data_IF_526595310902
#
_entry.id   IF_526595310902
#
_cell.length_a   1.000
_cell.length_b   1.000
_cell.length_c   1.000
_cell.angle_alpha   90.00
_cell.angle_beta   90.00
_cell.angle_gamma   90.00
#
_symmetry.space_group_name_H-M   'P 1'
#
loop_
_entity.id
_entity.type
_entity.pdbx_description
1 polymer ?
#
# COMPACT_ATOMS: atom_id res chain seq x y z
N UNK A 1 -12.31 16.39 -8.27
CA UNK A 1 -11.35 17.38 -8.72
C UNK A 1 -10.29 16.54 -8.42
N UNK A 2 -9.88 15.56 -9.34
CA UNK A 2 -8.56 15.04 -9.10
C UNK A 2 -7.52 16.08 -9.08
N UNK A 3 -6.69 16.07 -8.08
CA UNK A 3 -6.03 17.45 -8.06
C UNK A 3 -4.47 15.83 -8.77
N UNK A 4 -3.28 17.05 -9.05
CA UNK A 4 -1.63 16.22 -9.62
C UNK A 4 -1.78 15.59 -8.60
N UNK A 5 -1.31 16.03 -7.45
CA UNK A 5 -1.21 15.28 -6.21
C UNK A 5 -1.71 14.23 -5.63
N UNK A 6 -3.18 13.66 -5.62
CA UNK A 6 -3.70 13.02 -5.77
C UNK A 6 -3.39 11.70 -6.47
N UNK A 7 -3.35 12.22 -7.59
CA UNK A 7 -2.73 11.12 -9.07
C UNK A 7 -1.08 10.71 -8.33
N UNK A 8 -0.73 11.59 -8.20
CA UNK A 8 0.92 11.16 -7.42
C UNK A 8 0.89 10.07 -6.28
N UNK A 9 -0.51 10.46 -5.09
CA UNK A 9 -0.62 9.88 -4.25
C UNK A 9 -0.64 8.37 -4.70
N UNK A 10 -1.50 7.94 -5.67
CA UNK A 10 -1.96 6.70 -5.78
C UNK A 10 -0.92 5.70 -6.44
N UNK A 11 -0.09 6.34 -7.69
CA UNK A 11 0.98 6.21 -8.49
C UNK A 11 1.80 5.45 -7.53
N UNK A 12 2.15 6.17 -6.23
CA UNK A 12 3.12 5.70 -5.42
C UNK A 12 2.75 4.78 -4.71
N UNK A 13 1.51 4.84 -4.03
CA UNK A 13 0.86 3.19 -3.54
C UNK A 13 1.18 2.13 -4.33
N UNK A 14 0.50 2.48 -5.64
CA UNK A 14 0.72 1.29 -6.41
C UNK A 14 2.37 0.69 -6.71
N UNK A 15 3.12 1.76 -6.95
CA UNK A 15 4.41 1.00 -7.17
C UNK A 15 4.57 0.41 -5.94
N UNK A 16 4.94 1.17 -4.53
CA UNK A 16 4.81 0.48 -3.68
C UNK A 16 4.83 -0.90 -3.56
N UNK A 17 3.14 -0.81 -2.90
CA UNK A 17 2.63 -2.94 -3.21
C UNK A 17 3.24 -3.36 -3.77
N UNK A 18 3.49 -3.57 -5.37
CA UNK A 18 4.39 -4.14 -6.41
C UNK A 18 5.23 -4.55 -6.12
N UNK A 19 6.39 -3.20 -5.72
CA UNK A 19 7.66 -3.51 -5.24
C UNK A 19 7.55 -4.84 -3.91
N UNK A 20 7.05 -3.89 -2.54
CA UNK A 20 7.00 -4.94 -1.36
C UNK A 20 6.25 -6.30 -2.19
N UNK A 21 5.45 -6.47 -2.64
CA UNK A 21 5.12 -7.98 -2.78
C UNK A 21 6.18 -8.53 -3.56
N UNK A 22 6.37 -8.11 -5.01
CA UNK A 22 7.48 -8.57 -5.29
C UNK A 22 8.75 -9.33 -4.95
N UNK A 23 9.01 -8.22 -4.37
CA UNK A 23 10.12 -8.80 -2.81
C UNK A 23 10.03 -9.86 -1.89
N UNK A 24 9.06 -10.02 -1.57
CA UNK A 24 8.13 -10.53 -0.03
C UNK A 24 7.86 -12.18 -0.82
N UNK A 25 7.41 -12.36 -1.76
CA UNK A 25 6.74 -13.35 -2.90
C UNK A 25 8.10 -14.05 -3.62
N UNK A 26 8.54 -13.13 -4.98
CA UNK A 26 9.41 -13.55 -6.14
C UNK A 26 10.61 -13.77 -5.59
N UNK A 27 11.10 -13.11 -4.64
CA UNK A 27 12.26 -13.12 -4.40
C UNK A 27 12.44 -13.43 -3.04
N UNK A 28 11.29 -14.24 -1.99
CA UNK A 28 11.57 -14.65 -1.39
C UNK A 28 12.14 -14.24 -0.03
N UNK A 29 11.97 -12.80 0.39
CA UNK A 29 13.26 -12.22 0.92
C UNK A 29 11.99 -11.94 2.35
N UNK A 30 10.94 -12.86 2.36
CA UNK A 30 9.97 -12.70 3.42
C UNK A 30 9.22 -11.06 3.63
N UNK A 31 8.26 -11.08 4.02
CA UNK A 31 6.82 -9.79 4.03
C UNK A 31 7.79 -8.74 4.94
N UNK A 32 8.55 -8.97 6.22
CA UNK A 32 8.85 -8.33 7.17
C UNK A 32 10.37 -7.46 6.63
N UNK A 33 11.23 -8.38 5.72
CA UNK A 33 12.34 -7.78 4.96
C UNK A 33 12.09 -7.10 4.10
N UNK A 34 10.98 -7.33 3.35
CA UNK A 34 10.77 -6.56 1.57
C UNK A 34 10.28 -5.09 2.55
N UNK A 35 8.96 -5.18 3.29
CA UNK A 35 8.57 -3.63 4.08
C UNK A 35 9.67 -3.19 4.10
N UNK A 36 10.51 -3.79 4.71
CA UNK A 36 11.96 -2.90 5.54
C UNK A 36 12.80 -2.05 4.89
N UNK A 37 13.21 -3.03 3.66
CA UNK A 37 13.73 -2.12 2.16
C UNK A 37 12.77 -1.32 1.67
N UNK A 38 11.61 -1.74 1.31
CA UNK A 38 10.80 -0.69 0.48
C UNK A 38 10.38 1.10 1.56
N UNK A 39 10.45 0.41 2.70
CA UNK A 39 9.94 1.63 3.61
C UNK A 39 11.26 2.35 4.05
N UNK A 40 12.55 1.64 4.38
CA UNK A 40 13.95 2.65 3.89
C UNK A 40 13.94 3.17 2.79
N UNK A 41 13.72 2.73 1.39
CA UNK A 41 13.61 3.57 0.49
C UNK A 41 13.11 4.45 0.08
N UNK A 42 11.81 4.72 0.44
CA UNK A 42 10.66 5.50 0.05
C UNK A 42 10.90 6.71 0.90
N UNK A 43 11.51 6.52 2.40
CA UNK A 43 11.96 7.24 3.55
C UNK A 43 13.13 8.72 3.20
N UNK A 44 13.76 7.63 2.73
CA UNK A 44 14.93 8.55 1.47
C UNK A 44 14.73 9.45 0.68
N UNK A 45 14.15 8.21 -0.40
CA UNK A 45 14.46 8.99 -1.75
C UNK A 45 13.02 10.06 -2.08
N UNK A 46 11.69 9.76 -0.86
CA UNK A 46 10.42 10.80 -1.42
C UNK A 46 10.36 11.89 -0.31
N UNK A 47 9.13 12.80 -0.77
CA UNK A 47 9.07 13.55 0.41
C UNK A 47 8.44 12.98 1.14
N UNK A 48 8.02 13.71 1.94
CA UNK A 48 7.32 12.72 3.30
C UNK A 48 5.82 12.74 3.43
N UNK A 49 4.87 13.87 2.75
CA UNK A 49 3.73 13.02 2.03
C UNK A 49 3.28 12.01 1.23
N UNK A 50 4.50 11.97 0.15
CA UNK A 50 4.68 10.59 -0.51
C UNK A 50 4.88 9.38 -0.08
N UNK A 51 6.12 9.37 0.81
CA UNK A 51 6.40 8.33 1.61
C UNK A 51 5.85 7.79 2.97
N UNK A 52 4.86 8.45 3.26
CA UNK A 52 3.85 8.29 4.22
C UNK A 52 3.20 7.00 3.66
N UNK A 53 2.32 7.43 2.56
CA UNK A 53 1.33 6.53 1.42
C UNK A 53 2.19 5.23 0.87
N UNK A 54 3.42 5.17 0.65
CA UNK A 54 3.71 4.73 -0.05
C UNK A 54 4.46 3.69 1.11
N UNK A 55 4.56 3.83 2.49
CA UNK A 55 4.87 3.21 3.54
C UNK A 55 3.60 2.42 4.02
N UNK A 56 2.82 2.98 3.69
CA UNK A 56 1.30 2.60 4.02
C UNK A 56 0.92 1.16 2.91
N UNK A 57 1.40 1.55 2.06
CA UNK A 57 0.83 0.46 0.39
C UNK A 57 1.82 -0.33 0.64
N UNK A 58 2.80 -0.49 1.09
CA UNK A 58 4.18 -1.49 1.86
C UNK A 58 3.91 -2.49 2.76
N UNK A 59 2.78 -1.81 3.77
CA UNK A 59 1.87 -2.67 4.71
C UNK A 59 0.98 -3.86 3.91
N UNK A 60 0.56 -2.77 2.53
CA UNK A 60 -0.57 -3.96 1.96
C UNK A 60 0.11 -4.93 1.45
N UNK A 61 1.08 -3.98 1.14
CA UNK A 61 2.09 -5.54 0.04
C UNK A 61 2.62 -6.71 1.19
N UNK A 62 2.81 -6.80 2.21
CA UNK A 62 3.07 -7.68 3.08
C UNK A 62 1.88 -8.86 3.16
N UNK A 63 0.69 -8.59 2.91
CA UNK A 63 -0.09 -9.67 2.72
C UNK A 63 0.12 -11.17 2.13
N UNK A 64 -0.17 -12.22 2.75
CA UNK A 64 0.36 -13.33 2.01
C UNK A 64 -0.42 -13.78 0.84
N UNK A 65 0.67 -14.52 0.14
CA UNK A 65 0.09 -14.94 -1.10
C UNK A 65 -1.06 -15.67 -1.21
N UNK A 66 -1.62 -16.14 0.14
CA UNK A 66 -3.11 -16.60 0.28
C UNK A 66 -4.04 -16.20 0.08
N UNK A 67 -4.37 -14.43 0.40
CA UNK A 67 -4.76 -13.01 0.23
C UNK A 67 -4.73 -12.38 -0.82
N UNK A 68 -3.45 -12.15 -1.21
CA UNK A 68 -2.74 -11.35 -2.65
C UNK A 68 -2.33 -12.60 -3.47
N UNK A 69 -3.31 -13.54 -4.37
CA UNK A 69 -2.81 -14.39 -5.31
C UNK A 69 -2.02 -14.18 -5.95
N UNK A 70 -2.37 -12.89 -6.67
CA UNK A 70 -2.40 -12.36 -8.24
C UNK A 70 -1.66 -10.95 -8.38
N UNK A 71 -0.74 -10.43 -9.19
CA UNK A 71 -0.25 -9.02 -9.38
C UNK A 71 -1.66 -7.73 -9.58
N UNK A 72 -2.85 -8.42 -10.13
CA UNK A 72 -3.96 -7.68 -10.33
C UNK A 72 -4.77 -6.95 -8.94
N UNK A 73 -4.22 -8.24 -8.22
CA UNK A 73 -5.05 -7.81 -6.41
C UNK A 73 -4.61 -7.24 -5.99
N UNK A 74 -2.59 -6.81 -6.42
CA UNK A 74 -1.71 -6.02 -5.11
C UNK A 74 -2.13 -4.67 -5.68
N UNK A 75 -2.25 -4.24 -7.18
CA UNK A 75 -2.37 -3.38 -7.84
C UNK A 75 -3.69 -2.29 -7.80
N UNK A 76 -5.08 -3.52 -7.55
CA UNK A 76 -6.43 -3.03 -6.62
C UNK A 76 -6.16 -2.57 -5.72
N UNK A 77 -5.62 -3.32 -4.53
CA UNK A 77 -5.02 -3.10 -3.65
C UNK A 77 -4.40 -1.84 -3.23
N UNK A 78 -3.12 -1.64 -4.07
CA UNK A 78 -2.56 -0.52 -3.99
C UNK A 78 -3.11 0.91 -4.55
N UNK A 79 -4.16 0.89 -5.32
CA UNK A 79 -5.59 1.40 -5.55
C UNK A 79 -6.40 2.17 -4.46
N UNK A 80 -7.08 1.28 -3.98
CA UNK A 80 -7.79 1.37 -2.69
C UNK A 80 -7.25 2.11 -1.59
N UNK A 81 -5.81 1.85 -1.12
CA UNK A 81 -4.54 2.31 -0.21
C UNK A 81 -5.03 3.86 -1.00
N UNK A 82 -4.33 4.20 -1.69
CA UNK A 82 -4.07 5.61 -2.56
C UNK A 82 -5.62 6.13 -2.22
N UNK A 83 -7.22 5.63 -2.38
CA UNK A 83 -8.06 6.46 -2.35
C UNK A 83 -8.63 6.54 -1.20
N UNK A 84 -8.26 5.36 0.32
CA UNK A 84 -8.56 5.74 1.31
C UNK A 84 -7.89 6.39 1.60
N UNK A 85 -6.57 6.46 1.87
CA UNK A 85 -5.52 7.62 1.90
C UNK A 85 -5.97 9.16 1.59
N UNK A 86 -6.44 8.95 1.17
CA UNK A 86 -6.72 10.48 0.31
C UNK A 86 -7.92 10.91 1.25
N UNK A 87 -8.98 10.71 1.28
CA UNK A 87 -10.01 10.45 2.30
C UNK A 87 -10.10 10.61 3.22
N UNK A 88 -8.51 9.85 3.87
CA UNK A 88 -8.36 10.10 5.09
C UNK A 88 -7.37 11.00 6.05
N UNK A 89 -6.12 11.20 4.83
CA UNK A 89 -5.92 12.15 5.07
C UNK A 89 -5.88 13.47 6.13
N UNK A 90 -7.00 13.92 6.22
CA UNK A 90 -7.56 15.15 6.98
C UNK A 90 -8.01 15.17 8.05
N UNK A 91 -8.43 13.93 8.16
CA UNK A 91 -9.05 12.99 9.52
C UNK A 91 -7.81 12.38 10.01
N UNK A 92 -7.77 12.23 11.68
CA UNK A 92 -6.99 11.67 12.50
C UNK A 92 -5.30 11.92 12.37
N UNK A 93 -4.96 13.57 12.22
CA UNK A 93 -3.55 13.52 12.06
C UNK A 93 -3.05 13.10 13.34
N UNK A 94 -1.49 12.62 13.45
CA UNK A 94 -1.27 12.16 14.61
C UNK A 94 -1.64 11.20 15.62
N UNK A 95 -3.23 10.67 14.78
CA UNK A 95 -3.37 9.10 15.52
C UNK A 95 -2.60 8.16 15.38
N UNK A 96 -1.51 7.25 15.54
CA UNK A 96 -1.13 5.95 15.50
C UNK A 96 -1.99 5.05 14.89
N UNK A 97 -1.67 3.71 14.66
CA UNK A 97 -2.41 2.82 14.05
C UNK A 97 -3.39 3.17 12.55
N UNK A 98 -3.65 4.75 11.88
CA UNK A 98 -4.17 5.01 10.84
C UNK A 98 -4.41 4.36 9.50
N UNK A 99 -2.39 4.02 10.08
CA UNK A 99 -1.78 3.50 8.30
C UNK A 99 -2.36 2.05 8.48
N UNK A 100 -1.83 1.26 9.36
CA UNK A 100 -2.23 -0.18 9.59
C UNK A 100 -4.01 -0.40 8.89
N UNK A 101 -4.90 0.46 9.64
CA UNK A 101 -6.05 0.49 9.21
C UNK A 101 -6.22 0.78 8.02
N UNK A 102 -5.78 2.09 7.19
CA UNK A 102 -5.93 2.29 5.75
C UNK A 102 -5.50 0.61 4.89
N UNK A 103 -4.36 0.21 5.36
CA UNK A 103 -3.43 -0.93 4.58
C UNK A 103 -4.63 -2.68 4.89
N UNK A 104 -5.30 -2.45 5.88
CA UNK A 104 -6.49 -3.77 6.03
C UNK A 104 -7.57 -3.55 5.45
N UNK A 105 -8.10 -2.18 5.78
CA UNK A 105 -9.41 -2.20 4.89
C UNK A 105 -8.96 -1.97 3.20
N UNK A 106 -8.13 -1.48 2.83
CA UNK A 106 -8.02 -1.83 1.57
C UNK A 106 -7.99 -3.67 0.87
N UNK A 107 -6.88 -4.32 1.86
CA UNK A 107 -6.71 -5.68 1.51
C UNK A 107 -7.94 -6.68 1.40
N UNK A 108 -8.84 -6.17 2.76
CA UNK A 108 -10.25 -6.77 2.89
C UNK A 108 -10.90 -6.75 1.86
N UNK A 109 -11.08 -5.18 1.38
CA UNK A 109 -12.15 -5.00 0.07
C UNK A 109 -11.74 -5.71 -1.04
N UNK A 110 -10.20 -5.59 -1.31
CA UNK A 110 -9.98 -5.96 -2.27
C UNK A 110 -9.97 -8.31 -2.66
N UNK A 111 -9.61 -8.53 -1.39
CA UNK A 111 -9.99 -9.83 -1.09
C UNK A 111 -11.20 -10.33 -1.09
N UNK A 112 -11.77 -9.78 -0.90
CA UNK A 112 -13.97 -9.81 -1.01
C UNK A 112 -14.51 -9.80 -2.26
N UNK A 113 -13.60 -8.87 -3.01
CA UNK A 113 -14.26 -8.00 -4.16
C UNK A 113 -13.76 -9.88 -5.16
N UNK A 114 -12.42 -10.34 -5.21
CA UNK A 114 -12.17 -11.53 -5.98
C UNK A 114 -12.31 -12.41 -5.49
N UNK A 115 -13.28 -12.93 -4.36
CA UNK A 115 -13.53 -13.99 -3.75
C UNK A 115 -15.07 -14.30 -4.10
N UNK A 116 -15.66 -13.23 -4.56
CA UNK A 116 -17.05 -13.09 -5.30
C UNK A 116 -16.95 -14.00 -6.64
N UNK A 117 -15.91 -13.35 -7.71
CA UNK A 117 -15.63 -14.06 -8.30
C UNK A 117 -15.16 -15.35 -8.91
#
# INVERSE_FOLDING_TARGET
>A
MLNNKNLQIVLTAILAIIMTYYLSITLGLGPVVASGIVGLSVALFLPTDLSIVAYTAAFAGMSSAAVLQTYPMAVLAGVLVGIIFIITQPLYQGFGGKLGTIAACAVFITARLFSLF
#
